data_IF_238218311537
#
_entry.id   IF_238218311537
#
_cell.length_a   1.000
_cell.length_b   1.000
_cell.length_c   1.000
_cell.angle_alpha   90.00
_cell.angle_beta   90.00
_cell.angle_gamma   90.00
#
_symmetry.space_group_name_H-M   'P 1'
#
loop_
_entity.id
_entity.type
_entity.pdbx_description
1 polymer ?
#
# COMPACT_ATOMS: atom_id res chain seq x y z
N UNK A 1 7.88 29.06 1.41
CA UNK A 1 8.68 29.63 1.72
C UNK A 1 9.97 29.38 2.87
N UNK A 2 8.61 30.04 4.09
CA UNK A 2 9.02 30.13 5.57
C UNK A 2 9.10 28.98 6.62
N UNK A 3 7.86 28.10 5.59
CA UNK A 3 7.66 26.63 5.96
C UNK A 3 8.83 25.36 5.85
N UNK A 4 9.58 25.83 4.61
CA UNK A 4 10.77 25.12 4.48
C UNK A 4 11.62 25.37 5.28
N UNK A 5 11.99 26.77 5.16
CA UNK A 5 13.25 27.39 6.24
C UNK A 5 13.30 26.89 7.64
N UNK A 6 12.29 26.97 8.33
CA UNK A 6 11.69 26.40 9.60
C UNK A 6 11.65 24.60 9.81
N UNK A 7 11.38 23.91 8.71
CA UNK A 7 11.30 22.65 8.64
C UNK A 7 13.03 22.35 8.61
N UNK A 8 14.03 22.78 7.92
CA UNK A 8 15.11 22.77 7.98
C UNK A 8 15.94 23.27 8.86
N UNK A 9 15.81 24.03 9.37
CA UNK A 9 16.22 24.85 10.71
C UNK A 9 15.83 23.84 11.92
N UNK A 10 14.49 23.17 12.32
CA UNK A 10 14.69 22.92 13.21
C UNK A 10 14.98 21.16 13.11
N UNK A 11 15.06 20.83 11.85
CA UNK A 11 15.79 19.33 11.70
C UNK A 11 17.13 19.15 11.31
N UNK A 12 17.67 20.16 11.03
CA UNK A 12 19.05 19.81 10.83
C UNK A 12 19.85 18.49 11.25
N UNK A 13 20.03 19.06 12.77
CA UNK A 13 20.84 18.25 13.85
C UNK A 13 20.11 16.56 13.67
N UNK A 14 19.37 16.16 12.91
CA UNK A 14 18.79 14.62 12.72
C UNK A 14 19.22 13.96 12.02
N UNK A 15 20.15 13.23 12.43
CA UNK A 15 21.07 12.25 11.29
C UNK A 15 20.30 11.53 10.36
N UNK A 16 18.88 11.62 10.73
CA UNK A 16 17.77 10.23 10.09
C UNK A 16 17.10 11.15 8.80
N UNK A 17 17.17 12.27 9.05
CA UNK A 17 16.85 13.38 8.09
C UNK A 17 17.79 13.29 7.18
N UNK A 18 17.69 12.74 5.76
CA UNK A 18 18.57 12.09 4.47
C UNK A 18 18.16 13.08 3.69
N UNK A 19 17.16 14.00 3.18
CA UNK A 19 17.02 14.39 2.34
C UNK A 19 15.83 15.96 2.15
N UNK A 20 15.92 16.80 1.64
CA UNK A 20 14.89 17.48 1.86
C UNK A 20 13.37 17.69 0.53
N UNK A 21 12.24 17.04 1.15
CA UNK A 21 11.30 17.36 0.33
C UNK A 21 11.05 18.63 -0.17
N UNK A 22 11.07 18.92 -1.32
CA UNK A 22 10.35 20.50 -2.35
C UNK A 22 8.90 20.50 -2.26
N UNK A 23 8.50 19.24 -3.06
CA UNK A 23 7.23 19.35 -3.21
C UNK A 23 6.94 17.76 -3.38
N UNK A 24 5.16 17.31 -3.17
CA UNK A 24 4.27 16.49 -3.54
C UNK A 24 3.20 16.40 -4.11
N UNK A 25 3.19 16.05 -4.90
CA UNK A 25 1.66 16.14 -5.93
C UNK A 25 1.34 17.31 -5.93
N UNK A 26 1.74 18.62 -7.20
CA UNK A 26 1.28 19.60 -7.27
C UNK A 26 0.27 19.88 -8.13
N UNK A 27 -0.95 20.35 -7.85
CA UNK A 27 -1.75 21.10 -8.08
C UNK A 27 -1.78 22.04 -8.77
N UNK A 28 -1.12 22.34 -10.03
CA UNK A 28 -0.69 24.23 -10.83
C UNK A 28 -1.89 24.62 -11.59
N UNK A 29 -3.21 24.00 -11.66
CA UNK A 29 -3.98 24.41 -12.55
C UNK A 29 -3.90 25.16 -13.81
N UNK A 30 -2.94 24.47 -14.30
CA UNK A 30 -1.92 25.21 -15.61
C UNK A 30 -1.20 26.52 -15.26
N UNK A 31 -1.22 26.62 -13.67
CA UNK A 31 -0.12 27.88 -13.78
C UNK A 31 1.67 27.15 -13.35
N UNK A 32 2.63 28.19 -14.65
CA UNK A 32 3.54 28.03 -14.17
C UNK A 32 4.21 28.31 -12.94
N UNK A 33 4.50 26.85 -11.87
CA UNK A 33 5.32 27.07 -10.55
C UNK A 33 6.52 26.57 -10.78
N UNK A 34 7.39 26.53 -11.58
CA UNK A 34 8.56 26.20 -11.71
C UNK A 34 9.57 26.93 -11.33
N UNK A 35 9.50 28.15 -11.49
CA UNK A 35 10.09 29.86 -10.75
C UNK A 35 10.22 29.53 -9.65
N UNK A 36 8.68 29.44 -8.48
CA UNK A 36 8.92 28.66 -7.22
C UNK A 36 9.34 28.23 -6.95
N UNK A 37 9.39 26.81 -7.18
CA UNK A 37 10.77 25.56 -6.91
C UNK A 37 11.50 25.79 -7.08
N UNK A 38 12.07 26.36 -8.28
CA UNK A 38 13.69 26.90 -7.99
C UNK A 38 13.72 27.56 -6.96
N UNK A 39 13.39 28.73 -6.33
CA UNK A 39 13.46 29.27 -5.06
C UNK A 39 13.64 28.71 -4.43
N UNK A 40 12.55 27.59 -3.66
CA UNK A 40 12.55 26.58 -3.32
C UNK A 40 13.61 25.81 -2.94
N UNK A 41 14.36 25.36 -3.58
CA UNK A 41 15.09 24.06 -3.88
C UNK A 41 16.44 25.39 -3.55
N UNK A 42 16.63 26.36 -4.37
CA UNK A 42 17.58 27.20 -3.52
C UNK A 42 17.74 27.67 -2.26
N UNK A 43 16.92 27.94 -2.27
CA UNK A 43 16.78 27.57 -0.10
C UNK A 43 17.26 27.11 0.91
N UNK A 44 16.40 25.38 0.19
CA UNK A 44 17.66 23.98 0.62
C UNK A 44 18.51 24.24 0.66
N UNK A 45 18.90 24.26 -0.83
CA UNK A 45 20.75 24.06 -0.82
C UNK A 45 21.74 25.10 0.05
N UNK A 46 20.86 26.45 -0.16
CA UNK A 46 21.63 27.31 0.75
C UNK A 46 21.56 27.40 2.41
N UNK A 47 20.78 26.51 3.33
CA UNK A 47 20.59 26.54 4.29
C UNK A 47 21.21 24.78 4.93
N UNK A 48 21.05 24.07 3.55
CA UNK A 48 21.90 22.81 3.97
C UNK A 48 22.29 22.17 2.56
N UNK A 49 23.51 22.96 2.28
CA UNK A 49 24.22 21.84 1.09
C UNK A 49 24.86 20.98 1.42
N UNK A 50 24.56 19.80 2.47
CA UNK A 50 24.73 18.75 2.69
C UNK A 50 23.93 17.78 2.14
N UNK A 51 22.45 18.10 2.47
CA UNK A 51 21.37 17.12 1.95
C UNK A 51 21.12 17.42 0.32
N UNK A 52 20.67 16.42 -0.08
CA UNK A 52 20.37 16.48 -1.14
C UNK A 52 17.93 16.71 -1.38
N UNK A 53 18.20 17.48 -2.07
CA UNK A 53 16.61 17.94 -2.56
C UNK A 53 16.02 16.79 -3.58
N UNK A 54 14.31 16.75 -2.61
CA UNK A 54 13.82 15.82 -3.58
C UNK A 54 12.44 15.87 -3.89
N UNK A 55 11.72 15.50 -4.67
CA UNK A 55 10.22 16.03 -5.27
C UNK A 55 9.42 14.64 -5.41
N UNK A 56 8.32 14.71 -5.15
CA UNK A 56 7.93 13.56 -5.36
C UNK A 56 6.49 13.62 -6.24
N UNK A 57 6.57 13.21 -7.60
CA UNK A 57 5.65 13.73 -8.57
C UNK A 57 4.61 12.63 -9.63
N UNK A 58 3.88 13.19 -9.62
CA UNK A 58 2.91 12.19 -10.11
C UNK A 58 2.27 13.27 -11.77
N UNK A 59 3.50 14.00 -12.32
CA UNK A 59 2.96 14.76 -13.79
C UNK A 59 3.99 14.57 -14.10
N UNK A 60 4.02 15.24 -15.45
CA UNK A 60 5.22 14.99 -16.34
C UNK A 60 5.89 16.58 -16.38
N UNK A 61 6.73 17.14 -17.37
CA UNK A 61 7.59 18.04 -17.56
C UNK A 61 8.56 18.77 -16.50
N UNK A 62 9.20 19.41 -16.77
CA UNK A 62 10.56 20.32 -16.67
C UNK A 62 10.49 20.28 -15.24
N UNK A 63 9.59 20.40 -13.96
CA UNK A 63 9.22 20.87 -12.81
C UNK A 63 9.69 19.53 -12.03
N UNK A 64 10.25 18.12 -12.76
CA UNK A 64 10.55 16.87 -12.60
C UNK A 64 12.75 17.10 -11.98
N UNK A 65 12.68 18.43 -12.91
CA UNK A 65 14.27 18.04 -13.04
C UNK A 65 14.56 19.60 -12.05
N UNK A 66 13.88 20.51 -11.37
CA UNK A 66 14.07 21.22 -10.26
C UNK A 66 15.02 20.77 -8.98
N UNK A 67 14.83 19.58 -8.58
CA UNK A 67 15.43 19.14 -7.69
C UNK A 67 16.14 17.75 -8.04
N UNK A 68 17.67 17.53 -6.68
CA UNK A 68 18.76 16.47 -6.97
C UNK A 68 18.09 15.36 -7.21
N UNK A 69 17.07 14.90 -6.56
CA UNK A 69 16.09 13.33 -6.76
C UNK A 69 14.64 13.42 -7.58
N UNK A 70 14.50 12.52 -8.24
CA UNK A 70 13.00 12.23 -8.02
C UNK A 70 12.24 11.55 -7.55
N UNK A 71 11.21 10.85 -7.01
CA UNK A 71 10.57 10.14 -6.60
C UNK A 71 9.12 10.20 -7.46
N UNK A 72 8.65 8.99 -8.30
CA UNK A 72 7.29 8.69 -9.27
C UNK A 72 6.34 8.90 -7.81
N UNK A 73 5.51 9.33 -8.02
CA UNK A 73 4.03 9.02 -7.33
C UNK A 73 2.92 7.92 -8.58
N UNK A 74 2.92 6.93 -7.83
CA UNK A 74 2.02 5.98 -8.49
C UNK A 74 0.94 5.60 -8.31
N UNK A 75 0.06 5.23 -8.54
CA UNK A 75 -1.17 4.68 -7.87
C UNK A 75 -1.72 3.91 -9.43
N UNK A 76 -1.75 3.31 -10.36
CA UNK A 76 -1.92 2.29 -10.80
C UNK A 76 -2.17 1.04 -10.64
N UNK A 77 -3.28 0.74 -10.95
CA UNK A 77 -4.17 -0.23 -10.19
C UNK A 77 -4.76 0.10 -8.93
N UNK A 78 -4.61 0.91 -8.50
CA UNK A 78 -5.58 1.50 -7.24
C UNK A 78 -6.87 2.90 -7.80
N UNK A 79 -6.45 3.44 -8.67
CA UNK A 79 -7.34 4.57 -8.92
C UNK A 79 -7.38 4.53 -10.39
N UNK A 80 -7.26 4.07 -11.64
CA UNK A 80 -7.14 3.16 -12.79
C UNK A 80 -6.32 2.28 -13.23
N UNK A 81 -6.39 1.71 -13.96
CA UNK A 81 -5.94 -0.03 -14.85
C UNK A 81 -6.30 -0.96 -13.43
N UNK A 82 -5.37 -1.71 -13.99
CA UNK A 82 -5.09 -3.05 -13.23
C UNK A 82 -3.69 -3.28 -12.32
N UNK A 83 -3.44 -4.26 -11.48
CA UNK A 83 -1.88 -4.23 -10.99
C UNK A 83 -0.93 -4.28 -11.98
N UNK A 84 -1.06 -5.02 -13.00
CA UNK A 84 -0.41 -5.77 -13.69
C UNK A 84 -0.11 -4.17 -14.87
N UNK A 85 -0.50 -3.49 -15.08
CA UNK A 85 -0.19 -2.01 -15.54
C UNK A 85 0.95 -1.36 -14.80
N UNK A 86 1.15 -1.96 -13.71
CA UNK A 86 2.71 -1.14 -13.12
C UNK A 86 3.99 -1.47 -14.11
N UNK A 87 3.71 -2.36 -14.51
CA UNK A 87 4.76 -3.02 -15.27
C UNK A 87 4.98 -2.44 -16.71
N UNK A 88 4.35 -2.59 -17.11
CA UNK A 88 4.06 -1.44 -18.69
C UNK A 88 3.88 0.50 -18.47
N UNK A 89 3.85 0.59 -17.01
CA UNK A 89 4.32 1.73 -16.51
C UNK A 89 6.01 2.22 -16.54
N UNK A 90 6.19 1.24 -15.86
CA UNK A 90 7.65 0.79 -15.49
C UNK A 90 8.13 0.72 -16.58
N UNK A 91 8.10 -0.01 -17.90
CA UNK A 91 9.07 -0.19 -18.67
C UNK A 91 8.27 1.17 -20.12
N UNK A 92 7.81 1.87 -19.64
CA UNK A 92 7.79 3.40 -20.60
C UNK A 92 8.40 4.05 -19.54
N UNK A 93 8.62 4.11 -18.57
CA UNK A 93 10.02 5.32 -17.74
C UNK A 93 11.00 4.62 -17.84
N UNK A 94 11.46 3.40 -18.17
CA UNK A 94 12.77 2.90 -18.55
C UNK A 94 13.12 3.37 -20.33
N UNK A 95 12.24 3.28 -20.89
CA UNK A 95 11.96 3.75 -22.10
C UNK A 95 12.26 5.15 -22.59
N UNK A 96 11.80 6.16 -21.95
CA UNK A 96 12.01 7.80 -21.59
C UNK A 96 12.90 8.24 -21.19
N UNK A 97 13.52 7.79 -19.81
CA UNK A 97 14.32 8.34 -18.37
C UNK A 97 15.32 7.39 -17.57
N UNK A 98 15.92 6.18 -19.28
CA UNK A 98 17.01 4.98 -18.83
C UNK A 98 17.79 5.94 -18.06
N UNK A 99 18.09 6.92 -18.43
CA UNK A 99 19.24 8.04 -17.77
C UNK A 99 19.29 7.92 -16.30
N UNK A 100 18.36 8.04 -15.69
CA UNK A 100 17.56 8.23 -14.21
C UNK A 100 16.99 7.39 -13.55
N UNK A 101 18.09 7.53 -12.67
CA UNK A 101 17.69 6.44 -11.62
C UNK A 101 16.52 7.24 -10.41
N UNK A 102 15.92 6.78 -10.74
CA UNK A 102 14.49 7.34 -9.76
C UNK A 102 13.94 6.83 -8.18
N UNK A 103 13.70 6.99 -7.60
CA UNK A 103 12.94 6.52 -6.47
C UNK A 103 11.07 6.13 -6.88
N UNK A 104 10.45 5.53 -5.96
CA UNK A 104 9.22 5.39 -6.36
C UNK A 104 8.21 5.31 -5.00
N UNK A 105 6.83 5.97 -5.42
CA UNK A 105 6.34 6.24 -4.22
C UNK A 105 4.73 5.50 -4.55
N UNK A 106 4.16 4.92 -3.92
CA UNK A 106 2.76 4.38 -3.67
C UNK A 106 2.15 3.83 -2.55
N UNK A 107 0.62 3.84 -2.77
CA UNK A 107 0.18 3.64 -2.02
C UNK A 107 -1.60 3.04 -2.08
N UNK A 108 -1.95 2.26 -1.46
CA UNK A 108 -3.82 1.95 -1.68
C UNK A 108 -4.41 2.11 -0.06
N UNK A 109 -5.55 1.81 -0.15
CA UNK A 109 -6.27 2.59 1.37
C UNK A 109 -6.82 1.09 1.73
N UNK A 110 -6.81 0.35 2.73
CA UNK A 110 -7.70 -0.23 3.24
C UNK A 110 -8.28 0.03 4.86
N UNK A 111 -9.71 -0.49 5.09
CA UNK A 111 -9.74 -0.22 6.26
C UNK A 111 -10.22 -1.98 7.26
N UNK A 112 -9.55 -2.50 8.07
CA UNK A 112 -9.44 -3.29 9.18
C UNK A 112 -11.31 -4.28 9.26
N UNK A 113 -12.39 -2.87 9.27
CA UNK A 113 -13.68 -3.08 9.07
C UNK A 113 -14.32 -3.49 8.22
N UNK A 114 -13.62 -3.38 6.94
CA UNK A 114 -14.05 -3.65 5.78
C UNK A 114 -14.13 -4.95 5.12
N UNK A 115 -14.95 -5.53 5.39
CA UNK A 115 -14.45 -7.31 4.84
C UNK A 115 -14.58 -7.32 3.11
N UNK A 116 -14.34 -7.83 2.39
CA UNK A 116 -14.61 -8.69 0.96
C UNK A 116 -14.55 -9.38 1.41
N UNK A 117 -15.54 -10.47 0.16
CA UNK A 117 -15.83 -12.07 0.14
C UNK A 117 -14.81 -12.46 -0.79
N UNK A 118 -14.17 -11.21 -1.91
CA UNK A 118 -13.78 -11.86 -2.65
C UNK A 118 -12.38 -10.84 -2.55
N UNK A 119 -11.53 -11.32 -3.02
CA UNK A 119 -10.11 -10.16 -2.84
C UNK A 119 -9.53 -9.26 -4.04
N UNK A 120 -11.10 -9.52 -4.97
CA UNK A 120 -10.93 -8.40 -6.39
C UNK A 120 -12.25 -7.19 -6.31
N UNK A 121 -12.88 -7.52 -5.41
CA UNK A 121 -13.78 -6.60 -5.30
C UNK A 121 -13.56 -5.13 -5.53
N UNK A 122 -13.62 -4.42 -6.57
CA UNK A 122 -13.45 -3.29 -7.20
C UNK A 122 -13.96 -2.07 -5.44
N UNK A 123 -12.74 -1.29 -5.24
CA UNK A 123 -13.62 -0.67 -4.29
C UNK A 123 -15.02 0.56 -4.42
N UNK A 124 -15.99 0.67 -3.51
CA UNK A 124 -16.98 1.70 -4.12
C UNK A 124 -16.08 2.87 -3.33
N UNK A 125 -16.83 3.99 -4.18
CA UNK A 125 -16.29 5.27 -3.08
C UNK A 125 -15.85 5.26 -1.42
N UNK A 126 -17.07 4.41 -0.64
CA UNK A 126 -16.90 4.22 0.70
C UNK A 126 -16.56 2.64 1.60
N UNK A 127 -16.07 1.91 0.13
CA UNK A 127 -15.82 0.42 0.39
C UNK A 127 -14.66 -0.02 0.25
N UNK A 128 -13.66 0.06 1.08
CA UNK A 128 -11.86 -0.31 0.90
C UNK A 128 -11.60 -0.97 1.82
N UNK A 129 -11.51 -2.81 1.57
CA UNK A 129 -11.23 -3.76 2.47
C UNK A 129 -10.01 -4.05 2.64
N UNK A 130 -9.42 -3.78 3.56
CA UNK A 130 -7.95 -4.72 3.61
C UNK A 130 -7.18 -5.53 2.47
N UNK A 131 -7.63 -6.60 2.51
CA UNK A 131 -7.64 -7.24 1.14
C UNK A 131 -7.07 -7.22 0.18
N UNK A 132 -7.95 -5.59 -0.69
CA UNK A 132 -7.54 -5.29 -1.34
C UNK A 132 -6.19 -4.19 -1.89
N UNK A 133 -5.68 -3.88 -0.25
CA UNK A 133 -4.75 -2.77 -0.13
C UNK A 133 -3.23 -4.20 -0.31
N UNK A 134 -3.92 -5.10 0.88
CA UNK A 134 -3.08 -6.54 0.67
C UNK A 134 -2.38 -6.13 -0.39
N UNK A 135 -3.51 -7.26 -1.74
CA UNK A 135 -3.24 -7.31 -2.88
C UNK A 135 -2.65 -6.52 -3.94
N UNK A 136 -3.25 -4.97 -3.77
CA UNK A 136 -2.17 -4.07 -4.26
C UNK A 136 -0.68 -3.84 -3.91
N UNK A 137 -0.32 -4.20 -2.65
CA UNK A 137 1.60 -3.88 -1.64
C UNK A 137 2.30 -5.05 -2.29
N UNK A 138 1.44 -6.19 -2.36
CA UNK A 138 1.97 -7.85 -3.16
C UNK A 138 2.31 -7.42 -4.73
N UNK A 139 1.26 -6.77 -5.55
CA UNK A 139 1.74 -6.77 -6.87
C UNK A 139 2.89 -5.83 -6.98
N UNK A 140 2.92 -4.95 -6.05
CA UNK A 140 3.71 -3.68 -6.61
C UNK A 140 5.04 -4.41 -5.95
N UNK A 141 4.98 -5.02 -4.65
CA UNK A 141 6.53 -5.35 -4.35
C UNK A 141 6.69 -6.68 -5.20
N UNK A 142 6.07 -7.49 -5.77
CA UNK A 142 6.56 -8.03 -6.42
C UNK A 142 7.07 -8.00 -7.86
N UNK A 143 6.62 -6.82 -8.37
CA UNK A 143 7.03 -6.02 -9.70
C UNK A 143 7.92 -5.20 -9.40
N UNK A 144 8.46 -4.91 -8.29
CA UNK A 144 9.45 -3.07 -8.19
C UNK A 144 11.10 -3.52 -7.43
N UNK A 145 10.39 -5.12 -6.35
CA UNK A 145 10.99 -5.05 -5.43
C UNK A 145 12.34 -5.64 -6.17
N UNK A 146 13.68 -4.97 -6.02
CA UNK A 146 14.72 -4.95 -6.80
C UNK A 146 15.13 -4.57 -7.89
N UNK A 147 14.01 -3.53 -8.49
CA UNK A 147 14.00 -3.24 -10.36
C UNK A 147 15.34 -2.07 -9.85
N UNK A 148 16.35 -2.29 -10.45
CA UNK A 148 17.53 -1.63 -10.26
C UNK A 148 17.36 0.23 -11.24
N UNK A 149 16.10 0.59 -11.79
CA UNK A 149 15.57 1.21 -11.92
C UNK A 149 15.10 2.28 -10.83
N UNK A 150 15.06 1.93 -10.04
CA UNK A 150 14.30 2.56 -8.71
C UNK A 150 15.63 2.59 -7.44
N UNK A 151 15.77 3.77 -7.12
CA UNK A 151 17.45 3.62 -6.22
C UNK A 151 16.63 3.73 -4.39
N UNK A 152 15.27 3.96 -4.20
CA UNK A 152 14.40 3.86 -3.63
C UNK A 152 12.88 3.73 -3.27
N UNK A 153 12.09 3.38 -2.46
CA UNK A 153 10.39 2.76 -2.20
C UNK A 153 10.09 3.46 -1.16
N UNK A 154 8.87 3.97 -1.25
CA UNK A 154 8.10 4.84 -0.66
C UNK A 154 6.67 4.58 -0.19
N UNK A 155 6.23 4.17 1.07
CA UNK A 155 5.05 3.84 1.21
C UNK A 155 4.08 4.79 1.52
N UNK A 156 3.37 5.10 1.03
CA UNK A 156 2.53 6.52 1.89
C UNK A 156 0.91 5.80 2.23
N UNK A 157 0.74 5.30 3.49
CA UNK A 157 1.56 6.02 4.45
C UNK A 157 1.80 4.93 5.61
N UNK A 158 2.51 5.43 6.87
CA UNK A 158 2.49 4.39 7.93
C UNK A 158 1.59 4.65 8.41
N UNK A 159 0.67 5.47 8.50
CA UNK A 159 -0.55 5.68 9.42
C UNK A 159 -1.34 5.88 8.78
N UNK A 160 -2.66 5.41 9.05
CA UNK A 160 -4.38 6.29 8.44
C UNK A 160 -4.04 7.66 9.13
N UNK A 161 -4.50 8.59 8.48
CA UNK A 161 -4.54 9.77 9.04
C UNK A 161 -5.94 10.36 8.49
N UNK A 162 -6.26 11.40 9.40
CA UNK A 162 -7.85 12.29 9.40
C UNK A 162 -7.92 12.89 8.17
N UNK A 163 -8.85 12.85 7.38
CA UNK A 163 -8.97 13.40 6.01
C UNK A 163 -10.57 13.96 6.14
N UNK A 164 -10.69 15.03 6.02
CA UNK A 164 -12.17 15.66 5.77
C UNK A 164 -12.37 15.46 4.67
N UNK A 165 -11.91 14.69 3.20
CA UNK A 165 -12.20 14.35 2.12
C UNK A 165 -12.57 13.23 2.14
N UNK A 166 -12.86 12.50 3.02
CA UNK A 166 -12.82 10.70 3.05
C UNK A 166 -14.44 10.62 3.67
N UNK A 167 -14.95 9.42 3.35
CA UNK A 167 -15.72 8.75 4.20
C UNK A 167 -15.34 8.54 5.52
N UNK A 168 -15.97 8.92 6.72
CA UNK A 168 -15.88 8.30 8.03
C UNK A 168 -14.30 9.72 8.63
N UNK A 169 -14.43 10.72 8.23
CA UNK A 169 -12.97 11.38 8.71
C UNK A 169 -11.66 10.54 8.90
N UNK A 170 -11.38 9.45 8.13
CA UNK A 170 -10.30 9.20 7.71
C UNK A 170 -9.94 8.16 6.62
N UNK A 171 -8.53 8.88 5.62
CA UNK A 171 -7.86 8.34 5.06
C UNK A 171 -7.09 6.80 5.63
N UNK A 172 -7.91 6.19 5.01
CA UNK A 172 -7.33 4.51 5.30
C UNK A 172 -6.18 4.12 4.66
N UNK A 173 -4.92 4.73 3.95
CA UNK A 173 -3.85 4.50 3.49
C UNK A 173 -2.66 4.07 3.82
N UNK A 174 -3.14 4.12 5.52
CA UNK A 174 -1.58 3.67 6.65
C UNK A 174 -1.68 2.13 6.33
N UNK A 175 -0.69 1.76 6.63
CA UNK A 175 -0.20 0.21 6.97
C UNK A 175 -0.34 0.15 8.35
N UNK A 176 -0.65 0.69 9.13
CA UNK A 176 -1.15 1.02 10.49
C UNK A 176 -2.27 1.61 10.98
N UNK A 177 -3.50 1.53 11.89
CA UNK A 177 -4.44 2.20 11.95
C UNK A 177 -4.01 3.47 12.44
N UNK A 178 -5.00 4.69 12.35
CA UNK A 178 -4.82 5.87 13.11
C UNK A 178 -4.24 5.74 14.41
N UNK A 179 -5.08 4.99 14.92
CA UNK A 179 -4.89 5.05 16.49
C UNK A 179 -3.86 4.03 17.13
N UNK A 180 -3.13 3.61 15.97
CA UNK A 180 -1.81 3.06 15.92
C UNK A 180 -1.68 1.56 16.72
N UNK A 181 -3.16 0.83 16.80
CA UNK A 181 -3.32 0.20 17.69
C UNK A 181 -3.28 -1.42 16.81
N UNK A 182 -3.03 -1.45 15.37
CA UNK A 182 -3.67 -2.13 14.33
C UNK A 182 -2.31 -2.21 13.71
N UNK A 183 -1.73 -3.25 13.46
CA UNK A 183 -0.62 -3.29 11.69
C UNK A 183 -1.59 -4.37 11.08
N UNK A 184 -1.56 -3.57 9.81
CA UNK A 184 -2.60 -4.57 8.40
C UNK A 184 -1.81 -5.39 8.26
N UNK A 185 -2.32 -6.12 7.13
CA UNK A 185 -1.78 -7.25 6.14
C UNK A 185 0.00 -6.73 5.75
N UNK A 186 -0.63 -5.68 5.28
CA UNK A 186 0.37 -5.12 3.98
C UNK A 186 1.77 -4.38 5.12
N UNK A 187 1.42 -3.98 6.51
CA UNK A 187 3.01 -3.63 6.90
C UNK A 187 3.47 -5.12 7.38
N UNK A 188 3.29 -6.07 7.68
CA UNK A 188 3.81 -7.36 7.66
C UNK A 188 4.54 -8.50 6.27
N UNK A 189 3.66 -7.44 5.09
CA UNK A 189 4.71 -7.59 3.79
C UNK A 189 5.91 -6.83 3.93
N UNK A 190 5.89 -5.59 4.16
CA UNK A 190 7.35 -4.89 4.69
C UNK A 190 8.30 -5.06 5.16
N UNK A 191 7.59 -5.34 6.42
CA UNK A 191 8.44 -6.22 7.78
C UNK A 191 9.20 -6.86 7.02
N UNK A 192 8.60 -7.82 6.77
CA UNK A 192 9.19 -9.45 5.80
C UNK A 192 10.16 -8.76 4.96
N UNK A 193 10.13 -8.00 4.22
CA UNK A 193 11.32 -7.52 3.13
C UNK A 193 12.66 -6.71 3.71
N UNK A 194 11.84 -5.57 4.44
CA UNK A 194 12.89 -4.87 4.52
C UNK A 194 13.19 -4.71 6.51
N UNK A 195 12.97 -5.22 7.19
CA UNK A 195 13.56 -5.50 8.00
C UNK A 195 14.29 -6.99 8.71
N UNK A 196 16.15 -6.66 8.51
CA UNK A 196 16.88 -7.66 8.77
C UNK A 196 16.87 -8.63 9.84
N UNK A 197 16.80 -7.53 11.10
CA UNK A 197 16.80 -7.75 12.90
C UNK A 197 15.65 -8.89 12.70
N UNK A 198 14.56 -8.44 12.92
CA UNK A 198 13.47 -9.14 13.64
C UNK A 198 12.81 -9.94 12.52
N UNK A 199 12.95 -11.05 12.40
CA UNK A 199 12.67 -12.36 11.14
C UNK A 199 10.95 -12.24 11.28
N UNK A 200 10.14 -12.47 10.29
CA UNK A 200 8.58 -12.40 10.01
C UNK A 200 7.99 -13.73 9.88
N UNK A 201 6.94 -13.90 10.35
CA UNK A 201 5.80 -14.70 9.81
C UNK A 201 4.91 -14.22 9.85
N UNK A 202 3.76 -14.43 8.89
CA UNK A 202 2.91 -13.93 9.19
C UNK A 202 1.32 -14.09 7.95
N UNK A 203 0.29 -15.17 8.33
CA UNK A 203 -1.04 -15.36 7.94
C UNK A 203 -1.71 -14.11 7.12
N UNK A 204 -1.78 -13.96 6.18
CA UNK A 204 -3.08 -12.70 5.42
C UNK A 204 -4.06 -13.11 6.01
N UNK A 205 -5.24 -12.03 5.95
CA UNK A 205 -6.60 -12.43 6.15
C UNK A 205 -6.99 -13.18 7.19
N UNK A 206 -6.03 -13.06 8.41
CA UNK A 206 -6.53 -13.30 9.76
C UNK A 206 -8.31 -12.71 10.16
N UNK A 207 -7.87 -11.66 10.00
CA UNK A 207 -9.32 -10.69 10.40
C UNK A 207 -10.47 -11.20 9.97
N UNK A 208 -10.76 -11.80 8.97
CA UNK A 208 -11.62 -13.18 8.17
C UNK A 208 -11.33 -13.92 8.39
N UNK A 209 -12.08 -14.15 9.67
CA UNK A 209 -12.41 -15.77 10.51
C UNK A 209 -13.54 -16.52 10.22
N UNK A 210 -14.66 -15.81 9.46
CA UNK A 210 -15.18 -16.18 8.81
C UNK A 210 -15.25 -16.37 7.05
N UNK A 211 -15.07 -17.66 6.65
CA UNK A 211 -15.12 -17.87 5.25
C UNK A 211 -16.12 -18.69 4.15
N UNK A 212 -16.76 -17.76 3.28
CA UNK A 212 -17.69 -18.53 2.65
C UNK A 212 -17.12 -19.36 1.59
N UNK A 213 -17.26 -20.24 1.40
CA UNK A 213 -17.31 -21.61 0.41
C UNK A 213 -16.52 -22.80 0.99
N UNK A 214 -15.74 -23.59 0.29
CA UNK A 214 -15.16 -24.52 0.73
C UNK A 214 -13.78 -24.54 0.24
N UNK A 215 -13.51 -24.04 -0.40
CA UNK A 215 -12.26 -23.63 -1.41
C UNK A 215 -11.61 -22.03 -1.13
N UNK A 216 -10.72 -22.58 -0.21
CA UNK A 216 -9.70 -21.54 0.81
C UNK A 216 -7.94 -21.56 0.04
N UNK A 217 -7.78 -20.51 -0.35
CA UNK A 217 -5.82 -20.31 -0.46
C UNK A 217 -5.45 -18.99 0.37
N UNK A 218 -4.28 -19.65 1.09
CA UNK A 218 -3.57 -18.54 1.87
C UNK A 218 -2.85 -18.21 1.43
N UNK A 219 -2.40 -16.77 1.66
CA UNK A 219 -1.37 -16.12 1.54
C UNK A 219 -0.48 -16.13 2.85
N UNK A 220 1.02 -15.98 2.96
CA UNK A 220 1.72 -16.11 4.04
C UNK A 220 3.52 -14.91 3.80
N UNK A 221 3.39 -13.80 4.13
CA UNK A 221 4.47 -13.44 4.51
C UNK A 221 5.60 -14.02 5.09
N UNK A 222 7.20 -14.84 4.81
CA UNK A 222 8.18 -15.13 5.72
C UNK A 222 9.34 -14.45 5.26
N UNK A 223 10.35 -13.76 6.12
CA UNK A 223 11.20 -13.97 5.85
C UNK A 223 12.82 -15.32 6.60
N UNK A 224 11.81 -15.90 7.66
CA UNK A 224 12.68 -16.95 7.90
C UNK A 224 12.68 -18.10 7.15
N UNK A 225 12.57 -18.19 5.89
CA UNK A 225 12.22 -19.34 4.82
C UNK A 225 11.35 -20.12 4.89
N UNK A 226 11.10 -20.57 4.03
CA UNK A 226 9.74 -21.12 3.35
C UNK A 226 9.23 -21.63 4.50
N UNK A 227 7.73 -21.17 4.66
CA UNK A 227 6.86 -22.12 5.80
C UNK A 227 6.08 -23.51 5.50
N UNK A 228 6.25 -23.54 6.88
CA UNK A 228 5.14 -25.31 6.65
C UNK A 228 4.01 -24.40 7.11
N UNK A 229 2.67 -25.16 6.02
CA UNK A 229 1.26 -24.43 6.49
C UNK A 229 0.36 -25.81 7.09
N UNK A 230 -0.09 -26.03 8.10
CA UNK A 230 -0.97 -26.53 8.38
C UNK A 230 -2.38 -26.30 8.29
N UNK A 231 -3.49 -27.48 8.48
CA UNK A 231 -4.61 -26.79 8.30
C UNK A 231 -5.19 -28.32 9.35
N UNK A 232 -5.95 -27.96 10.84
CA UNK A 232 -5.60 -29.24 11.61
C UNK A 232 -4.41 -29.77 11.79
N UNK A 233 -4.70 -31.11 10.95
CA UNK A 233 -3.60 -32.28 10.68
C UNK A 233 -3.10 -32.41 9.47
N UNK A 234 -3.50 -31.60 8.68
CA UNK A 234 -3.16 -32.01 7.32
C UNK A 234 -1.75 -30.93 7.05
N UNK A 235 -0.93 -31.10 5.90
CA UNK A 235 0.18 -30.11 5.73
C UNK A 235 -0.42 -29.69 4.50
N UNK A 236 -0.12 -28.39 4.13
CA UNK A 236 -0.51 -28.43 2.83
C UNK A 236 0.63 -27.68 2.38
N UNK A 237 0.78 -27.63 0.68
CA UNK A 237 1.89 -27.49 0.14
C UNK A 237 2.21 -25.91 0.13
N UNK A 238 2.68 -25.39 0.48
CA UNK A 238 3.30 -23.43 -0.06
C UNK A 238 4.23 -23.43 -1.08
N UNK A 239 4.45 -22.43 -2.10
CA UNK A 239 5.18 -22.05 -3.06
C UNK A 239 5.23 -20.84 -2.41
N UNK A 240 6.57 -20.18 -3.12
CA UNK A 240 7.06 -18.65 -3.19
C UNK A 240 6.55 -18.71 -4.25
N UNK A 241 6.19 -17.52 -4.28
CA UNK A 241 5.66 -16.59 -5.73
C UNK A 241 5.85 -15.09 -5.86
N UNK A 242 7.37 -14.69 -4.58
CA UNK A 242 7.80 -13.68 -4.95
C UNK A 242 8.60 -13.64 -3.55
N UNK A 243 9.55 -12.37 -3.08
CA UNK A 243 10.59 -12.71 -2.16
C UNK A 243 9.66 -11.97 -0.70
N UNK A 244 9.71 -13.13 -0.29
CA UNK A 244 9.15 -13.53 1.72
C UNK A 244 8.08 -13.58 1.34
N UNK A 245 6.90 -13.88 0.00
CA UNK A 245 5.61 -13.80 -0.54
C UNK A 245 5.42 -15.71 -0.77
N UNK A 246 4.34 -16.05 0.20
CA UNK A 246 4.27 -17.93 0.02
C UNK A 246 2.57 -18.09 -0.30
N UNK A 247 1.97 -19.03 -1.42
CA UNK A 247 1.26 -19.66 -1.05
C UNK A 247 0.93 -20.82 -1.79
N UNK A 248 -0.74 -20.98 -1.15
CA UNK A 248 -1.32 -22.39 -1.06
C UNK A 248 -1.92 -22.10 -2.27
N UNK A 249 -2.15 -22.96 -2.73
CA UNK A 249 -2.98 -23.82 -3.81
C UNK A 249 -4.52 -23.51 -3.07
N UNK A 250 -5.74 -23.79 -4.29
CA UNK A 250 -6.98 -23.56 -3.41
C UNK A 250 -7.26 -24.91 -2.71
N UNK A 251 -7.87 -24.84 -1.50
CA UNK A 251 -8.15 -26.22 -0.70
C UNK A 251 -9.10 -26.24 -0.34
N UNK A 252 -9.96 -27.58 -0.15
CA UNK A 252 -11.16 -27.88 0.41
C UNK A 252 -11.20 -27.85 2.08
N UNK A 253 -11.48 -26.78 2.49
CA UNK A 253 -11.78 -27.03 3.95
C UNK A 253 -13.64 -26.84 4.36
N UNK A 254 -13.68 -27.46 5.67
CA UNK A 254 -15.03 -27.20 6.08
C UNK A 254 -14.88 -27.20 7.47
N UNK A 255 -15.99 -26.57 8.30
CA UNK A 255 -15.89 -26.31 9.81
C UNK A 255 -15.32 -25.43 10.07
N UNK A 256 -15.01 -25.87 11.64
CA UNK A 256 -13.97 -25.08 12.22
C UNK A 256 -12.78 -25.70 11.94
N UNK A 257 -11.59 -25.01 11.76
CA UNK A 257 -10.10 -25.40 11.15
C UNK A 257 -9.38 -24.74 11.77
N UNK A 258 -8.43 -25.00 12.41
CA UNK A 258 -7.18 -24.30 12.79
C UNK A 258 -5.97 -24.36 11.65
N UNK A 259 -5.40 -23.37 11.02
CA UNK A 259 -4.16 -22.85 9.77
C UNK A 259 -3.30 -22.46 10.96
N UNK A 260 -2.01 -22.91 11.04
CA UNK A 260 -0.75 -22.93 11.62
C UNK A 260 0.55 -22.55 10.45
N UNK A 261 1.20 -21.70 10.41
CA UNK A 261 2.44 -21.42 10.21
C UNK A 261 3.33 -21.68 11.02
N UNK A 262 5.04 -22.53 9.79
CA UNK A 262 5.91 -22.43 11.29
C UNK A 262 6.97 -22.18 10.35
N UNK A 263 7.88 -21.49 10.50
CA UNK A 263 9.27 -21.17 9.94
C UNK A 263 9.76 -21.42 11.02
N UNK A 264 11.17 -22.08 11.39
CA UNK A 264 11.81 -22.19 12.02
C UNK A 264 11.32 -22.00 13.48
N UNK A 265 11.72 -20.78 14.37
CA UNK A 265 11.62 -20.84 15.96
C UNK A 265 10.19 -20.28 15.66
N UNK A 266 9.36 -19.23 14.47
CA UNK A 266 8.55 -18.79 14.31
C UNK A 266 7.21 -19.43 14.23
N UNK A 267 6.05 -19.23 14.63
CA UNK A 267 4.62 -19.60 14.82
C UNK A 267 3.84 -18.60 14.81
N UNK A 268 2.19 -18.81 13.46
CA UNK A 268 1.92 -17.74 13.86
C UNK A 268 0.40 -18.74 12.84
N UNK A 269 -0.96 -18.47 13.70
CA UNK A 269 -2.35 -19.28 13.58
C UNK A 269 -3.02 -18.77 13.73
N UNK A 270 -4.43 -19.05 12.74
CA UNK A 270 -5.48 -18.49 13.03
C UNK A 270 -6.38 -19.59 13.24
N UNK A 271 -7.99 -19.43 13.59
CA UNK A 271 -8.65 -20.18 13.44
C UNK A 271 -9.80 -19.81 12.84
N UNK A 272 -10.35 -20.62 11.43
CA UNK A 272 -11.63 -20.02 10.62
C UNK A 272 -12.38 -20.98 10.96
N UNK A 273 -13.42 -20.48 10.40
CA UNK A 273 -14.95 -21.06 10.60
C UNK A 273 -15.18 -21.00 9.01
N UNK A 274 -15.50 -22.34 8.13
CA UNK A 274 -15.21 -22.10 6.80
C UNK A 274 -16.87 -23.05 6.69
N UNK A 275 -17.90 -22.36 5.48
CA UNK A 275 -18.92 -22.97 5.18
C UNK A 275 -19.88 -21.88 4.52
N UNK A 276 -21.13 -21.98 4.38
CA UNK A 276 -22.03 -21.14 4.22
C UNK A 276 -22.48 -19.88 4.96
N UNK A 277 -21.80 -19.12 4.57
CA UNK A 277 -21.37 -17.47 5.41
C UNK A 277 -23.28 -16.87 4.81
N UNK A 278 -24.30 -17.14 5.58
CA UNK A 278 -24.99 -15.63 5.07
C UNK A 278 -24.72 -14.47 4.69
N UNK A 279 -24.78 -14.24 3.47
CA UNK A 279 -24.28 -12.86 3.32
C UNK A 279 -26.10 -12.03 3.83
N UNK A 280 -24.90 -10.89 4.16
CA UNK A 280 -26.07 -9.79 4.55
C UNK A 280 -27.05 -9.33 3.51
N UNK A 281 -28.23 -9.49 3.95
CA UNK A 281 -29.65 -9.18 3.45
C UNK A 281 -28.99 -8.00 3.18
N UNK A 282 -28.46 -7.93 1.78
CA UNK A 282 -28.73 -5.83 1.34
C UNK A 282 -29.91 -4.97 1.60
N UNK A 283 -29.48 -4.62 2.69
CA UNK A 283 -29.92 -3.47 3.19
C UNK A 283 -30.62 -2.75 1.49
N UNK A 284 -31.74 -2.79 0.81
CA UNK A 284 -32.29 -2.12 0.35
C UNK A 284 -32.91 -0.82 0.94
N UNK A 285 -31.84 0.78 0.49
CA UNK A 285 -32.29 1.76 0.92
C UNK A 285 -33.16 2.78 0.45
N UNK A 286 -34.15 2.95 1.39
CA UNK A 286 -35.33 3.72 0.89
C UNK A 286 -35.61 4.20 -0.47
N UNK A 287 -36.27 3.38 -1.33
CA UNK A 287 -36.72 3.74 -2.37
C UNK A 287 -36.95 5.27 -2.54
N UNK A 288 -36.21 6.26 -3.07
CA UNK A 288 -36.67 7.32 -3.45
C UNK A 288 -38.22 7.64 -3.99
N UNK A 289 -38.95 7.82 -3.30
CA UNK A 289 -40.38 8.17 -4.08
C UNK A 289 -39.74 9.40 -5.03
N UNK A 290 -39.86 9.72 -5.71
CA UNK A 290 -39.61 10.77 -7.17
C UNK A 290 -41.11 11.33 -6.47
N UNK A 291 -41.30 12.26 -6.38
CA UNK A 291 -42.80 13.38 -6.13
C UNK A 291 -42.93 13.86 -7.41
N UNK A 292 -44.03 13.13 -8.46
CA UNK A 292 -44.17 13.83 -9.22
C UNK A 292 -44.27 15.54 -9.14
N UNK A 293 -43.37 16.11 -10.54
CA UNK A 293 -43.85 17.39 -10.27
C UNK A 293 -45.00 18.21 -10.71
N UNK A 294 -45.85 19.24 -9.83
CA UNK A 294 -47.25 19.64 -10.32
C UNK A 294 -46.94 20.23 -11.73
N UNK A 295 -47.62 19.53 -13.17
CA UNK A 295 -47.64 19.98 -14.53
C UNK A 295 -48.30 21.54 -14.16
N UNK A 296 -47.73 22.64 -14.49
CA UNK A 296 -48.60 23.81 -14.86
C UNK A 296 -47.96 24.13 -16.51
#
# INVERSE_FOLDING_TARGET
LQQLQEIIAQNYNHPSVVMWGIFSRLWTRGNDVTPYLGKLNAAAHALDPSRPTVACSDQDGNINFITDLIVWRQDVGWRKGTTDDVTVWRDQLQKGWSHLRSGICYGGSGFIGHKSYTAQAAPRANWMPEERQTHFHEQYAKNLQNDSLFWGTWINNMFDYGSVRRPYGVNGAGLVTIDRRERKDAFYLYKALWNKEEPTLHITDKRRTLRDGERQAFHIYSSAGAPTLLAGADTLAVTEYATCQYRTDSVSLRGTVEIKAIAGPLRDSVTLRVGNVLKPKRLQGPRRTVNPQPTN
#
